data_IF_618678142664
#
_entry.id   IF_618678142664
#
_cell.length_a   1.000
_cell.length_b   1.000
_cell.length_c   1.000
_cell.angle_alpha   90.00
_cell.angle_beta   90.00
_cell.angle_gamma   90.00
#
_symmetry.space_group_name_H-M   'P 1'
#
loop_
_entity.id
_entity.type
_entity.pdbx_description
1 polymer ?
#
# COMPACT_ATOMS: atom_id res chain seq x y z
N UNK A 1 -33.27 2.49 -10.53
CA UNK A 1 -31.90 2.76 -10.65
C UNK A 1 -31.55 4.29 -10.97
N UNK A 2 -32.41 4.72 -12.14
CA UNK A 2 -32.69 6.36 -12.39
C UNK A 2 -32.86 7.50 -11.13
N UNK A 3 -33.95 6.82 -10.73
CA UNK A 3 -33.86 8.37 -9.35
C UNK A 3 -32.77 8.53 -8.29
N UNK A 4 -31.77 7.36 -7.97
CA UNK A 4 -30.64 7.52 -7.23
C UNK A 4 -29.58 8.30 -7.85
N UNK A 5 -29.49 8.28 -8.95
CA UNK A 5 -28.88 9.01 -9.95
C UNK A 5 -29.01 10.40 -10.02
N UNK A 6 -30.66 10.63 -10.02
CA UNK A 6 -31.04 12.14 -10.73
C UNK A 6 -30.84 12.84 -8.96
N UNK A 7 -30.92 12.07 -7.73
CA UNK A 7 -30.88 12.20 -6.84
C UNK A 7 -29.31 12.65 -6.27
N UNK A 8 -28.67 12.50 -6.57
CA UNK A 8 -27.57 12.45 -6.08
C UNK A 8 -27.09 13.81 -7.49
N UNK A 9 -27.09 14.00 -8.47
CA UNK A 9 -27.06 15.01 -8.92
C UNK A 9 -28.01 16.33 -8.99
N UNK A 10 -29.19 15.76 -8.58
CA UNK A 10 -29.51 17.67 -7.92
C UNK A 10 -29.19 17.74 -6.10
N UNK A 11 -28.69 16.92 -5.70
CA UNK A 11 -27.83 17.42 -4.40
C UNK A 11 -27.00 17.84 -4.59
N UNK A 12 -25.88 17.47 -5.47
CA UNK A 12 -24.29 18.16 -5.72
C UNK A 12 -24.64 19.33 -6.15
N UNK A 13 -25.70 19.62 -7.51
CA UNK A 13 -25.92 20.38 -7.81
C UNK A 13 -26.64 22.12 -7.17
N UNK A 14 -27.53 21.62 -5.95
CA UNK A 14 -27.73 22.45 -5.21
C UNK A 14 -26.95 22.48 -3.68
N UNK A 15 -26.37 21.72 -3.35
CA UNK A 15 -26.09 21.95 -1.91
C UNK A 15 -24.54 22.02 -2.16
N UNK A 16 -23.54 21.75 -3.12
CA UNK A 16 -22.48 22.18 -3.69
C UNK A 16 -21.61 22.79 -4.59
N UNK A 17 -22.24 22.91 -5.55
CA UNK A 17 -22.46 23.82 -7.19
C UNK A 17 -23.17 25.32 -6.70
N UNK A 18 -24.36 25.37 -6.37
CA UNK A 18 -25.32 26.80 -6.24
C UNK A 18 -24.63 27.17 -4.46
N UNK A 19 -24.32 26.76 -3.34
CA UNK A 19 -23.63 27.04 -2.33
C UNK A 19 -22.81 27.24 -2.17
N UNK A 20 -21.70 26.77 -3.48
CA UNK A 20 -20.13 27.10 -3.11
C UNK A 20 -19.54 26.09 -2.15
N UNK A 21 -19.89 25.20 -1.38
CA UNK A 21 -19.52 24.50 -0.38
C UNK A 21 -19.00 23.49 -1.11
N UNK A 22 -17.98 23.02 -1.45
CA UNK A 22 -16.60 21.88 -1.56
C UNK A 22 -17.88 20.76 -0.68
N UNK A 23 -17.94 19.85 -1.47
CA UNK A 23 -18.53 18.28 -0.93
C UNK A 23 -17.04 17.78 -0.25
N UNK A 24 -17.85 17.19 0.70
CA UNK A 24 -16.94 16.10 2.02
C UNK A 24 -16.13 15.44 0.66
N UNK A 25 -14.59 14.91 1.07
CA UNK A 25 -14.09 13.91 0.42
C UNK A 25 -14.48 12.66 0.45
N UNK A 26 -14.72 12.09 -0.80
CA UNK A 26 -15.26 10.76 -0.41
C UNK A 26 -14.48 9.69 -1.01
N UNK A 27 -13.63 10.06 -1.15
CA UNK A 27 -12.23 8.90 -1.88
C UNK A 27 -10.55 9.52 -0.56
N UNK A 28 -10.17 8.35 -0.18
CA UNK A 28 -8.91 8.32 -0.03
C UNK A 28 -7.64 9.61 -0.53
N UNK A 29 -7.80 9.63 -2.39
CA UNK A 29 -7.55 10.63 -2.58
C UNK A 29 -8.00 12.13 -2.81
N UNK A 30 -9.43 11.71 -2.47
CA UNK A 30 -9.87 13.08 -2.27
C UNK A 30 -9.07 13.46 -0.69
N UNK A 31 -9.11 13.41 0.38
CA UNK A 31 -8.56 13.50 1.02
C UNK A 31 -6.73 14.17 1.31
N UNK A 32 -6.28 12.69 0.47
CA UNK A 32 -4.98 13.13 0.47
C UNK A 32 -4.49 14.52 -0.44
N UNK A 33 -5.34 14.70 -1.63
CA UNK A 33 -5.58 15.87 -2.47
C UNK A 33 -5.90 17.35 -1.78
N UNK A 34 -6.75 17.44 -0.90
CA UNK A 34 -7.40 18.52 -0.13
C UNK A 34 -6.32 18.67 1.06
N UNK A 35 -5.96 17.40 1.70
CA UNK A 35 -5.43 18.13 2.82
C UNK A 35 -3.43 17.33 2.18
N UNK A 36 -3.27 18.31 1.25
CA UNK A 36 -1.96 17.60 0.67
C UNK A 36 -0.64 17.89 1.55
N UNK A 37 -0.78 18.70 2.61
CA UNK A 37 0.17 19.52 3.56
C UNK A 37 -0.03 19.70 5.20
N UNK A 38 0.23 18.94 6.05
CA UNK A 38 0.09 19.12 7.56
C UNK A 38 0.23 20.66 7.87
N UNK A 39 -0.20 21.63 8.62
CA UNK A 39 -0.58 22.94 9.17
C UNK A 39 0.34 22.64 10.58
N UNK A 40 0.84 21.62 11.56
CA UNK A 40 1.56 21.56 12.20
C UNK A 40 0.88 21.57 13.71
N UNK A 41 -0.06 21.55 13.20
CA UNK A 41 -1.10 21.95 14.92
C UNK A 41 -1.94 20.42 15.23
N UNK A 42 -1.82 20.23 16.24
CA UNK A 42 -2.55 18.82 17.02
C UNK A 42 -3.89 18.95 16.85
N UNK A 43 -4.53 18.06 16.56
CA UNK A 43 -5.88 18.01 17.15
C UNK A 43 -6.31 16.53 18.59
N UNK A 44 -7.40 16.73 18.91
CA UNK A 44 -7.81 15.87 19.75
C UNK A 44 -8.36 14.99 19.36
N UNK A 45 -8.56 13.91 19.27
CA UNK A 45 -9.51 12.67 18.78
C UNK A 45 -11.05 13.01 19.37
N UNK A 46 -11.53 12.30 18.14
CA UNK A 46 -13.19 12.48 18.80
C UNK A 46 -13.31 10.68 19.42
N UNK A 47 -14.29 10.37 19.89
CA UNK A 47 -14.54 9.04 20.42
C UNK A 47 -14.84 7.81 19.13
N UNK A 48 -15.47 8.76 18.33
CA UNK A 48 -15.74 7.50 17.56
C UNK A 48 -14.41 7.55 16.32
N UNK A 49 -13.30 8.23 16.13
CA UNK A 49 -12.07 8.59 15.40
C UNK A 49 -11.52 7.44 16.40
N UNK A 50 -11.12 7.69 18.34
CA UNK A 50 -10.56 6.62 18.71
C UNK A 50 -11.19 5.14 18.54
N UNK A 51 -12.36 5.18 18.84
CA UNK A 51 -12.93 3.56 17.79
C UNK A 51 -12.77 3.01 16.48
N UNK A 52 -12.46 3.81 15.78
CA UNK A 52 -11.81 3.79 14.43
C UNK A 52 -10.50 3.36 14.58
N UNK A 53 -9.62 3.88 15.24
CA UNK A 53 -8.15 3.65 15.26
C UNK A 53 -8.33 2.21 15.88
N UNK A 54 -8.84 2.25 17.29
CA UNK A 54 -8.50 0.71 17.82
C UNK A 54 -8.55 -0.21 17.01
N UNK A 55 -9.99 -0.31 15.94
CA UNK A 55 -10.19 -1.52 15.31
C UNK A 55 -9.73 -1.58 14.00
N UNK A 56 -8.92 -0.56 13.79
CA UNK A 56 -8.09 -0.30 12.80
C UNK A 56 -6.52 -0.79 13.07
N UNK A 57 -6.03 -0.93 14.41
CA UNK A 57 -5.10 -1.33 15.03
C UNK A 57 -5.13 -3.19 15.38
N UNK A 58 -6.67 -3.53 15.62
CA UNK A 58 -6.91 -4.63 15.78
C UNK A 58 -6.64 -5.39 14.85
N UNK A 59 -7.08 -4.61 13.66
CA UNK A 59 -6.86 -5.66 11.87
C UNK A 59 -5.84 -5.27 11.34
N UNK A 60 -4.56 -4.52 11.81
CA UNK A 60 -3.54 -4.29 11.82
C UNK A 60 -2.79 -5.67 12.07
N UNK A 61 -2.68 -5.80 13.08
CA UNK A 61 -1.97 -7.05 14.19
C UNK A 61 -2.67 -8.40 13.53
N UNK A 62 -3.86 -8.36 13.23
CA UNK A 62 -4.89 -9.60 12.67
C UNK A 62 -3.95 -9.62 11.07
N UNK A 63 -3.21 -8.81 10.43
CA UNK A 63 -2.70 -8.99 9.16
C UNK A 63 -1.45 -9.09 9.36
N UNK A 64 -0.79 -8.98 10.46
CA UNK A 64 0.71 -9.00 10.96
C UNK A 64 0.89 -10.54 11.02
N UNK A 65 0.17 -10.91 11.80
CA UNK A 65 -0.36 -12.57 12.39
C UNK A 65 -0.20 -13.63 11.09
N UNK A 66 -1.11 -13.08 10.19
CA UNK A 66 -1.38 -13.71 9.13
C UNK A 66 0.23 -13.59 8.03
N UNK A 67 0.62 -12.52 8.08
CA UNK A 67 2.11 -12.44 7.33
C UNK A 67 3.15 -13.33 8.06
N UNK A 68 2.64 -13.27 9.19
CA UNK A 68 3.78 -14.14 9.74
C UNK A 68 3.83 -15.78 9.76
N UNK A 69 2.37 -16.00 9.89
CA UNK A 69 2.10 -17.13 9.41
C UNK A 69 2.63 -17.89 7.91
N UNK A 70 2.17 -17.07 6.98
CA UNK A 70 2.41 -17.37 5.79
C UNK A 70 3.48 -17.40 5.28
N UNK A 71 4.74 -15.94 5.41
CA UNK A 71 6.41 -15.85 5.19
C UNK A 71 7.07 -16.00 6.51
N UNK A 72 6.58 -15.94 7.28
CA UNK A 72 7.35 -16.09 8.90
C UNK A 72 8.02 -14.84 9.72
N UNK A 73 8.57 -14.76 10.98
CA UNK A 73 8.84 -13.58 11.51
C UNK A 73 9.93 -12.86 10.92
N UNK A 74 10.73 -11.35 10.74
CA UNK A 74 11.14 -11.07 10.36
C UNK A 74 12.58 -10.67 11.01
N UNK A 75 13.46 -11.38 11.05
CA UNK A 75 14.91 -11.19 11.99
C UNK A 75 15.99 -10.95 11.30
N UNK A 76 16.40 -9.97 11.47
CA UNK A 76 17.82 -9.19 11.16
C UNK A 76 17.78 -8.96 9.67
N UNK A 77 16.40 -8.60 8.94
CA UNK A 77 15.68 -8.27 8.03
C UNK A 77 15.21 -9.35 6.81
N UNK A 78 15.77 -10.45 7.58
CA UNK A 78 15.02 -12.14 6.43
C UNK A 78 13.91 -12.35 7.42
N UNK A 79 12.81 -13.02 6.41
CA UNK A 79 12.15 -13.80 6.61
C UNK A 79 12.81 -15.39 7.33
N UNK A 80 12.36 -16.20 8.40
CA UNK A 80 12.88 -17.17 8.73
C UNK A 80 11.19 -17.89 9.19
N UNK A 81 11.22 -18.91 8.61
CA UNK A 81 10.49 -20.00 8.31
C UNK A 81 8.85 -19.32 7.45
N UNK A 82 7.47 -19.92 8.40
CA UNK A 82 6.64 -19.41 7.60
C UNK A 82 6.20 -20.91 6.15
N UNK A 83 4.85 -21.05 5.73
CA UNK A 83 4.53 -21.94 4.84
C UNK A 83 5.45 -21.54 3.62
N UNK A 84 5.58 -20.43 3.13
CA UNK A 84 6.59 -20.00 2.10
C UNK A 84 7.70 -20.47 1.73
N UNK A 85 8.68 -20.46 3.18
CA UNK A 85 9.65 -21.31 3.26
C UNK A 85 9.65 -22.68 2.88
N UNK A 86 8.62 -23.21 3.53
CA UNK A 86 8.25 -24.56 3.47
C UNK A 86 8.23 -25.05 1.95
N UNK A 87 7.32 -24.80 1.57
CA UNK A 87 7.07 -25.14 -0.01
C UNK A 87 8.07 -24.63 -0.99
N UNK A 88 8.64 -23.43 -0.78
CA UNK A 88 10.04 -23.00 -1.18
C UNK A 88 11.48 -24.31 -0.97
N UNK A 89 11.53 -24.75 0.11
CA UNK A 89 12.28 -25.86 0.53
C UNK A 89 12.24 -26.92 -0.38
N UNK A 90 11.39 -27.78 -0.34
CA UNK A 90 10.39 -28.68 -1.28
C UNK A 90 10.60 -28.52 -2.62
N UNK A 91 10.22 -27.55 -3.33
CA UNK A 91 10.68 -27.17 -4.66
C UNK A 91 12.27 -27.24 -4.92
N UNK A 92 13.31 -26.62 -4.17
CA UNK A 92 14.61 -26.55 -4.39
C UNK A 92 15.03 -26.16 -5.59
N UNK A 93 15.74 -26.90 -6.17
CA UNK A 93 16.21 -26.57 -7.87
C UNK A 93 15.42 -27.00 -8.82
N UNK A 94 13.95 -27.42 -8.36
CA UNK A 94 12.98 -28.26 -9.72
C UNK A 94 12.29 -27.02 -9.28
N UNK A 95 12.59 -25.98 -9.86
CA UNK A 95 11.65 -24.49 -8.82
C UNK A 95 10.86 -24.28 -10.59
N UNK A 96 10.86 -24.83 -11.59
CA UNK A 96 9.97 -24.37 -12.51
C UNK A 96 8.35 -24.52 -12.87
N UNK A 97 7.56 -25.76 -12.13
CA UNK A 97 6.47 -25.65 -11.34
C UNK A 97 6.16 -26.59 -10.51
N UNK A 98 5.50 -26.37 -10.10
CA UNK A 98 5.29 -27.26 -8.39
C UNK A 98 3.26 -27.52 -9.25
N UNK A 99 3.66 -29.27 -8.98
CA UNK A 99 1.75 -29.47 -9.40
C UNK A 99 1.17 -30.44 -8.80
N UNK A 100 0.43 -30.61 -8.37
CA UNK A 100 -0.65 -31.44 -7.46
C UNK A 100 -0.78 -32.82 -8.21
N UNK A 101 -1.27 -34.06 -7.43
CA UNK A 101 -1.90 -35.11 -7.82
C UNK A 101 -2.62 -35.60 -9.07
N UNK A 102 -3.32 -34.33 -8.99
CA UNK A 102 -3.84 -34.19 -9.98
C UNK A 102 -3.53 -33.54 -11.81
N UNK A 103 -2.36 -33.16 -11.76
CA UNK A 103 -1.34 -32.65 -12.46
C UNK A 103 -1.92 -31.24 -12.70
N UNK A 104 -2.79 -30.55 -11.91
CA UNK A 104 -2.96 -29.18 -11.87
C UNK A 104 -1.61 -28.46 -11.48
N UNK A 105 -1.74 -27.04 -11.80
CA UNK A 105 -0.43 -26.37 -11.28
C UNK A 105 -0.72 -25.20 -9.98
N UNK A 106 0.08 -25.68 -9.13
CA UNK A 106 -0.19 -24.97 -7.62
C UNK A 106 0.73 -23.70 -8.28
N UNK A 107 2.16 -23.68 -8.09
CA UNK A 107 2.80 -22.48 -8.68
C UNK A 107 4.19 -22.89 -9.18
N UNK A 108 4.88 -21.56 -9.32
CA UNK A 108 6.13 -21.46 -10.03
C UNK A 108 7.20 -20.87 -9.45
N UNK A 109 8.79 -20.92 -9.21
CA UNK A 109 9.56 -20.13 -8.32
C UNK A 109 11.13 -20.51 -9.79
N UNK A 110 10.54 -19.68 -10.55
CA UNK A 110 11.58 -19.63 -11.39
C UNK A 110 12.81 -18.42 -11.60
N UNK A 111 13.92 -18.61 -11.62
CA UNK A 111 14.86 -17.51 -11.50
C UNK A 111 14.66 -16.44 -12.95
N UNK A 112 14.67 -15.39 -12.30
CA UNK A 112 13.97 -13.65 -12.96
C UNK A 112 15.41 -13.28 -13.09
N UNK A 113 16.15 -12.78 -14.17
CA UNK A 113 16.98 -11.79 -14.59
C UNK A 113 16.04 -10.33 -14.41
N UNK A 114 16.26 -9.39 -13.65
CA UNK A 114 15.81 -7.73 -14.53
C UNK A 114 17.28 -6.91 -14.62
N UNK A 115 17.22 -6.18 -15.19
CA UNK A 115 18.09 -5.23 -15.27
C UNK A 115 17.53 -3.76 -14.96
N UNK A 116 18.26 -3.66 -13.95
CA UNK A 116 17.87 -2.07 -13.24
C UNK A 116 19.34 -1.21 -13.51
N UNK A 117 19.07 0.70 -13.33
CA UNK A 117 20.19 1.41 -13.43
C UNK A 117 20.47 0.83 -11.83
N UNK A 118 22.30 1.11 -11.53
CA UNK A 118 22.68 1.11 -10.13
C UNK A 118 22.35 2.45 -10.06
N UNK A 119 21.98 2.85 -9.20
CA UNK A 119 21.86 4.45 -8.57
C UNK A 119 22.71 4.75 -7.81
N UNK A 120 23.62 3.51 -7.27
CA UNK A 120 24.49 3.93 -6.29
C UNK A 120 25.80 4.40 -6.93
N UNK A 121 26.07 3.44 -7.92
CA UNK A 121 27.48 3.76 -8.99
C UNK A 121 27.01 4.63 -9.85
N UNK A 122 25.89 5.19 -10.01
CA UNK A 122 25.76 6.06 -10.85
C UNK A 122 25.88 7.51 -10.39
N UNK A 123 25.25 7.42 -8.91
CA UNK A 123 25.75 8.81 -7.88
C UNK A 123 27.11 8.91 -8.02
N UNK A 124 27.71 8.06 -7.56
CA UNK A 124 29.29 8.17 -7.46
C UNK A 124 30.37 8.04 -9.03
N UNK A 125 29.44 7.92 -9.73
CA UNK A 125 29.79 8.41 -11.39
C UNK A 125 29.95 9.99 -11.44
N UNK A 126 28.79 9.98 -11.07
CA UNK A 126 28.00 11.50 -12.02
C UNK A 126 27.26 11.81 -10.86
N UNK A 127 27.39 12.54 -9.35
CA UNK A 127 26.77 12.96 -8.90
C UNK A 127 25.80 14.61 -9.69
N UNK A 128 26.51 14.95 -10.41
CA UNK A 128 26.02 16.30 -11.22
C UNK A 128 24.79 16.06 -12.43
N UNK A 129 24.95 14.86 -13.02
CA UNK A 129 24.07 14.42 -13.66
C UNK A 129 22.55 13.68 -12.81
N UNK A 130 23.22 13.12 -11.96
CA UNK A 130 21.98 12.77 -11.24
C UNK A 130 21.40 13.81 -10.15
N UNK A 131 22.08 15.00 -10.03
CA UNK A 131 20.90 16.37 -9.68
C UNK A 131 20.46 16.89 -10.14
N UNK A 132 20.73 17.05 -11.85
CA UNK A 132 20.05 17.24 -13.18
C UNK A 132 18.23 16.89 -12.96
N UNK A 133 18.98 15.08 -12.70
CA UNK A 133 17.82 14.53 -12.89
C UNK A 133 17.08 14.16 -11.92
N UNK A 134 17.01 14.93 -10.67
CA UNK A 134 16.02 14.27 -9.28
C UNK A 134 15.36 15.61 -9.24
N UNK A 135 14.22 15.14 -8.95
CA UNK A 135 12.78 15.49 -8.66
C UNK A 135 12.37 15.79 -7.89
N UNK A 136 12.93 17.17 -6.59
CA UNK A 136 11.93 16.67 -5.60
C UNK A 136 9.99 16.60 -5.40
N UNK A 137 10.13 15.59 -4.67
CA UNK A 137 8.28 15.85 -4.42
C UNK A 137 8.03 15.76 -2.31
N UNK A 138 6.64 16.20 -2.58
CA UNK A 138 6.31 16.28 -1.42
C UNK A 138 4.63 15.51 -0.80
N UNK A 139 4.99 14.26 -0.01
CA UNK A 139 3.94 13.22 0.35
C UNK A 139 3.59 13.50 2.02
N UNK A 140 2.30 13.54 2.20
CA UNK A 140 2.25 13.36 3.65
C UNK A 140 2.08 11.72 3.57
N UNK A 141 2.58 11.21 5.48
CA UNK A 141 2.46 9.92 5.46
C UNK A 141 2.19 9.89 6.65
N UNK A 142 1.32 8.71 6.49
CA UNK A 142 0.27 8.58 7.79
C UNK A 142 1.27 6.97 8.07
N UNK A 143 1.71 6.82 9.74
CA UNK A 143 2.25 6.31 10.42
C UNK A 143 1.65 6.02 11.34
N UNK A 144 1.67 4.48 11.66
CA UNK A 144 1.31 3.72 13.12
C UNK A 144 2.01 2.41 13.21
#
# INVERSE_FOLDING_TARGET
MVDIVVNKLTTFWFEHVIADVAPEPQTLQDVESIYRQDNGNSIVATPDVINTYRQYMTVKEQIQALETEAYGPKVGGKRIGGLDMQIKAFMGEHAELLIDSEGKKLCSWKTQTTNRVDTAALKKADPELVTQFTRRTQNRVFRV
#
